data_IF_581346936032
#
_entry.id   IF_581346936032
#
_cell.length_a   1.000
_cell.length_b   1.000
_cell.length_c   1.000
_cell.angle_alpha   90.00
_cell.angle_beta   90.00
_cell.angle_gamma   90.00
#
_symmetry.space_group_name_H-M   'P 1'
#
loop_
_entity.id
_entity.type
_entity.pdbx_description
1 polymer ?
#
# COMPACT_ATOMS: atom_id res chain seq x y z
N UNK A 1 -13.41 17.87 6.57
CA UNK A 1 -12.60 17.30 6.18
C UNK A 1 -11.76 16.81 6.44
N UNK A 2 -12.30 16.69 6.30
CA UNK A 2 -11.17 16.57 6.34
C UNK A 2 -11.29 15.66 6.08
N UNK A 3 -11.94 16.58 6.69
CA UNK A 3 -11.01 15.47 5.89
C UNK A 3 -10.24 14.93 5.92
N UNK A 4 -9.49 15.69 5.95
CA UNK A 4 -8.46 15.04 5.39
C UNK A 4 -8.49 13.60 5.07
N UNK A 5 -7.66 12.82 4.12
CA UNK A 5 -7.38 11.69 4.13
C UNK A 5 -6.05 11.13 4.53
N UNK A 6 -5.86 10.37 5.35
CA UNK A 6 -4.37 10.13 5.35
C UNK A 6 -3.51 8.96 4.33
N UNK A 7 -2.62 9.02 3.73
CA UNK A 7 -2.38 8.46 2.41
C UNK A 7 -1.97 7.34 3.26
N UNK A 8 -1.96 6.11 4.67
CA UNK A 8 -1.56 5.38 5.53
C UNK A 8 -3.20 4.99 5.09
N UNK A 9 -4.47 5.70 5.36
CA UNK A 9 -6.00 5.14 5.12
C UNK A 9 -6.45 5.23 3.85
N UNK A 10 -5.91 5.65 2.69
CA UNK A 10 -6.89 5.92 1.56
C UNK A 10 -5.71 6.51 0.51
N UNK A 11 -4.97 5.16 0.32
CA UNK A 11 -3.44 6.15 -0.64
C UNK A 11 -3.97 6.41 -2.07
N UNK A 12 -5.31 5.91 -2.90
CA UNK A 12 -5.79 6.43 -4.01
C UNK A 12 -5.88 7.68 -3.87
N UNK A 13 -7.18 8.02 -3.04
CA UNK A 13 -7.51 9.46 -3.04
C UNK A 13 -6.56 10.67 -2.34
N UNK A 14 -4.86 10.05 -2.04
CA UNK A 14 -3.97 11.42 -1.56
C UNK A 14 -3.25 11.20 -2.40
N UNK A 15 -3.64 10.51 -3.67
CA UNK A 15 -1.82 9.93 -4.55
C UNK A 15 -2.25 11.57 -5.38
N UNK A 16 -3.69 11.47 -5.55
CA UNK A 16 -3.83 12.83 -6.89
C UNK A 16 -4.15 13.84 -6.64
N UNK A 17 -4.13 14.46 -5.13
CA UNK A 17 -3.38 15.54 -5.05
C UNK A 17 -2.39 16.28 -4.91
N UNK A 18 -2.65 18.00 -4.89
CA UNK A 18 -0.83 18.78 -5.13
C UNK A 18 -0.28 18.49 -3.85
N UNK A 19 -1.11 18.52 -2.60
CA UNK A 19 -0.57 17.89 -0.80
C UNK A 19 0.06 16.58 -0.90
N UNK A 20 -1.09 15.64 -1.91
CA UNK A 20 -0.87 14.12 -1.48
C UNK A 20 0.41 13.60 -2.46
N UNK A 21 0.80 14.35 -3.24
CA UNK A 21 2.32 14.35 -3.99
C UNK A 21 2.88 14.73 -3.34
N UNK A 22 3.20 16.22 -2.38
CA UNK A 22 4.13 17.14 -1.72
C UNK A 22 4.11 15.47 -0.64
N UNK A 23 3.38 15.00 0.11
CA UNK A 23 3.50 14.08 0.78
C UNK A 23 4.07 12.90 0.62
N UNK A 24 3.88 12.43 -0.42
CA UNK A 24 4.71 11.32 -1.16
C UNK A 24 5.87 11.29 -1.35
N UNK A 25 6.51 12.93 -1.35
CA UNK A 25 7.61 13.12 -1.70
C UNK A 25 8.86 12.75 -0.65
N UNK A 26 7.89 13.74 0.59
CA UNK A 26 8.30 13.62 1.54
C UNK A 26 8.56 12.56 2.79
N UNK A 27 7.56 11.52 2.33
CA UNK A 27 7.13 10.69 3.02
C UNK A 27 8.55 9.76 2.72
N UNK A 28 9.50 9.32 3.48
CA UNK A 28 10.53 8.27 3.25
C UNK A 28 11.88 8.26 3.96
N UNK A 29 12.85 7.40 3.95
CA UNK A 29 12.47 6.04 3.44
C UNK A 29 11.75 5.12 4.20
N UNK A 30 11.14 4.26 3.01
CA UNK A 30 9.92 3.27 3.51
C UNK A 30 10.38 2.30 3.16
N UNK A 31 9.94 0.80 3.60
CA UNK A 31 9.63 -0.05 3.62
C UNK A 31 8.68 -0.85 2.19
N UNK A 32 8.58 -1.67 1.77
CA UNK A 32 7.47 -2.05 1.15
C UNK A 32 7.21 -3.48 0.76
N UNK A 33 6.29 -4.10 0.84
CA UNK A 33 6.48 -5.34 0.12
C UNK A 33 4.81 -5.35 -1.25
N UNK A 34 5.32 -5.70 -2.64
CA UNK A 34 4.69 -5.73 -3.81
C UNK A 34 3.50 -7.02 -3.60
N UNK A 35 2.38 -6.93 -4.10
CA UNK A 35 1.10 -7.91 -3.85
C UNK A 35 1.13 -8.13 -5.17
N UNK A 36 1.23 -9.29 -5.69
CA UNK A 36 0.56 -9.76 -7.19
C UNK A 36 -0.49 -10.54 -7.22
N UNK A 37 -1.56 -10.26 -8.07
CA UNK A 37 -2.79 -10.92 -7.89
C UNK A 37 -3.36 -10.58 -8.92
N UNK A 38 -4.56 -11.26 -9.10
CA UNK A 38 -5.69 -10.94 -10.57
C UNK A 38 -6.13 -9.88 -10.84
N UNK A 39 -5.65 -9.33 -12.35
CA UNK A 39 -5.95 -7.67 -12.66
C UNK A 39 -7.84 -8.08 -12.97
N UNK A 40 -8.30 -6.60 -12.74
CA UNK A 40 -10.32 -6.78 -12.95
C UNK A 40 -10.00 -7.21 -14.90
N UNK A 41 -9.20 -6.99 -15.55
CA UNK A 41 -9.69 -7.22 -16.81
C UNK A 41 -9.80 -9.05 -16.84
N UNK A 42 -8.28 -9.19 -16.91
CA UNK A 42 -7.86 -10.42 -16.94
C UNK A 42 -6.37 -10.06 -16.51
N UNK A 43 -5.94 -11.51 -16.25
CA UNK A 43 -4.31 -11.91 -16.45
C UNK A 43 -4.06 -11.07 -15.11
N UNK A 44 -2.75 -11.66 -14.46
CA UNK A 44 -1.90 -11.13 -13.27
C UNK A 44 -0.71 -10.11 -13.08
N UNK A 45 -0.96 -9.64 -12.64
CA UNK A 45 0.36 -8.33 -12.33
C UNK A 45 -0.17 -7.63 -10.84
N UNK A 46 0.87 -6.83 -10.66
CA UNK A 46 0.99 -6.04 -9.54
C UNK A 46 -0.47 -5.63 -9.06
N UNK A 47 -1.18 -5.34 -8.19
CA UNK A 47 -2.03 -4.92 -7.73
C UNK A 47 -2.26 -3.88 -6.30
N UNK A 48 -0.49 -3.65 -5.67
CA UNK A 48 -0.80 -2.61 -4.93
C UNK A 48 0.55 -3.38 -4.32
N UNK A 49 0.48 -2.47 -2.93
CA UNK A 49 1.91 -2.58 -2.35
C UNK A 49 1.50 -2.10 -1.03
N UNK A 50 1.96 -3.30 0.06
CA UNK A 50 1.70 -2.39 1.61
C UNK A 50 2.82 -1.68 1.87
N UNK A 51 3.21 -0.72 2.75
CA UNK A 51 3.77 0.09 3.16
C UNK A 51 4.57 0.69 4.29
N UNK A 52 5.35 0.64 4.89
CA UNK A 52 5.54 1.27 6.21
C UNK A 52 7.10 1.29 6.26
N UNK A 53 6.73 3.38 7.24
CA UNK A 53 7.96 3.96 6.88
C UNK A 53 9.33 3.47 8.03
N UNK A 54 10.72 3.90 7.86
CA UNK A 54 11.69 3.36 8.54
C UNK A 54 11.42 3.44 9.98
N UNK A 55 11.03 4.67 10.72
CA UNK A 55 10.33 4.77 12.23
C UNK A 55 9.24 3.43 12.47
N UNK A 56 8.26 3.30 11.61
CA UNK A 56 7.20 2.00 11.96
C UNK A 56 6.35 2.89 12.82
N UNK A 57 5.81 4.17 12.31
CA UNK A 57 5.12 5.13 12.38
C UNK A 57 3.85 4.97 11.84
N UNK A 58 4.00 4.97 10.40
CA UNK A 58 3.65 5.28 9.38
C UNK A 58 2.87 4.51 8.36
N UNK A 59 1.96 3.71 7.52
CA UNK A 59 2.04 2.80 6.66
C UNK A 59 1.13 2.51 5.99
N UNK A 60 0.77 1.45 4.87
CA UNK A 60 -0.22 1.85 4.30
C UNK A 60 -0.26 0.90 3.50
N UNK A 61 -1.70 0.54 2.09
CA UNK A 61 -2.03 0.27 1.23
C UNK A 61 -1.78 0.79 0.00
N UNK A 62 -1.08 0.82 -1.00
CA UNK A 62 -1.27 1.52 -2.30
C UNK A 62 -1.71 0.69 -3.65
N UNK A 63 -2.65 1.19 -3.81
CA UNK A 63 -3.83 0.40 -4.74
C UNK A 63 -3.26 0.80 -6.39
N UNK A 64 -3.08 -0.29 -7.44
CA UNK A 64 -3.00 -0.10 -8.89
C UNK A 64 -4.54 0.00 -9.00
N UNK A 65 -4.31 1.04 -9.98
CA UNK A 65 -6.05 1.50 -10.44
C UNK A 65 -6.09 0.26 -11.53
N UNK A 66 -5.00 0.07 -12.00
CA UNK A 66 -5.52 -1.06 -13.23
C UNK A 66 -5.95 -2.21 -12.90
N UNK A 67 -6.28 -2.42 -11.33
CA UNK A 67 -6.15 -3.52 -10.60
C UNK A 67 -7.00 -3.55 -9.42
N UNK A 68 -8.10 -1.85 -9.23
CA UNK A 68 -9.20 -1.07 -8.35
C UNK A 68 -9.51 -2.37 -7.87
N UNK A 69 -10.25 -3.49 -8.74
CA UNK A 69 -11.07 -4.79 -7.10
C UNK A 69 -10.04 -4.97 -6.55
N UNK A 70 -8.99 -5.71 -6.92
CA UNK A 70 -8.76 -6.44 -5.74
C UNK A 70 -7.22 -5.68 -5.09
N UNK A 71 -7.00 -4.55 -5.75
CA UNK A 71 -6.44 -4.08 -4.76
C UNK A 71 -7.01 -3.32 -3.75
N UNK A 72 -8.51 -2.73 -3.97
CA UNK A 72 -9.21 -2.04 -2.63
C UNK A 72 -9.65 -3.19 -1.77
N UNK A 73 -9.88 -4.46 -2.14
CA UNK A 73 -9.95 -5.16 -1.07
C UNK A 73 -8.77 -5.48 -0.37
N UNK A 74 -7.76 -5.51 -0.97
CA UNK A 74 -6.41 -5.16 0.17
C UNK A 74 -6.45 -3.57 0.84
N UNK A 75 -6.76 -3.27 0.34
CA UNK A 75 -6.88 -1.95 1.46
C UNK A 75 -7.77 -1.92 2.36
N UNK A 76 -9.06 -2.67 1.86
CA UNK A 76 -10.22 -2.73 2.91
C UNK A 76 -9.83 -3.52 4.22
N UNK A 77 -8.35 -4.43 3.85
CA UNK A 77 -8.26 -5.81 4.77
C UNK A 77 -7.54 -4.93 5.46
N UNK A 78 -6.47 -3.57 5.05
CA UNK A 78 -5.35 -2.84 5.80
C UNK A 78 -6.61 -2.25 6.60
N UNK A 79 -7.57 -0.93 6.64
CA UNK A 79 -7.91 -0.37 7.34
C UNK A 79 -8.83 -1.87 8.17
N UNK A 80 -9.56 -2.27 8.24
CA UNK A 80 -10.05 -3.33 9.20
C UNK A 80 -9.15 -3.79 10.18
N UNK A 81 -7.93 -3.96 9.90
CA UNK A 81 -6.96 -4.05 10.65
C UNK A 81 -6.50 -2.99 11.68
N UNK A 82 -6.10 -1.96 10.91
CA UNK A 82 -5.84 -0.87 11.39
C UNK A 82 -7.41 -0.17 12.64
N UNK A 83 -8.02 -0.58 12.61
CA UNK A 83 -9.49 -0.20 13.00
C UNK A 83 -9.51 -1.21 14.37
N UNK A 84 -8.87 -2.33 14.42
CA UNK A 84 -8.89 -3.22 15.79
C UNK A 84 -7.77 -2.67 16.37
N UNK A 85 -7.21 -1.26 16.53
CA UNK A 85 -6.16 -0.78 17.32
C UNK A 85 -4.65 -1.54 16.85
N UNK A 86 -4.75 -2.01 15.45
CA UNK A 86 -3.15 -2.45 14.95
C UNK A 86 -2.76 -1.91 14.64
N UNK A 87 -1.02 -1.52 14.97
CA UNK A 87 0.17 -0.40 14.38
C UNK A 87 0.00 -0.53 13.25
N UNK A 88 0.70 0.21 12.23
CA UNK A 88 0.64 0.21 11.45
C UNK A 88 2.07 -0.52 10.93
N UNK A 89 2.75 -0.82 11.89
CA UNK A 89 3.90 -1.98 11.97
C UNK A 89 3.18 -2.91 12.43
N UNK A 90 2.57 -3.50 13.01
CA UNK A 90 1.41 -4.52 13.41
C UNK A 90 0.89 -5.43 11.93
N UNK A 91 0.40 -4.57 11.56
CA UNK A 91 -0.53 -4.80 10.41
C UNK A 91 0.70 -5.62 8.68
N UNK A 92 1.80 -4.16 9.12
CA UNK A 92 2.79 -4.55 8.05
C UNK A 92 3.43 -6.09 8.56
N UNK A 93 3.92 -5.87 9.48
CA UNK A 93 4.55 -7.61 9.55
C UNK A 93 3.32 -8.71 9.48
N UNK A 94 2.00 -8.71 9.76
CA UNK A 94 1.47 -9.95 9.51
C UNK A 94 1.70 -10.21 7.58
N UNK A 95 1.46 -9.09 7.34
CA UNK A 95 1.67 -9.56 5.55
C UNK A 95 3.41 -9.86 5.59
N UNK A 96 4.14 -9.19 5.92
CA UNK A 96 5.22 -9.19 5.69
C UNK A 96 5.45 -11.00 6.11
N UNK A 97 4.96 -11.79 7.18
CA UNK A 97 4.83 -13.34 7.40
C UNK A 97 4.17 -13.56 6.44
N UNK A 98 3.36 -13.40 5.45
CA UNK A 98 2.89 -14.12 4.35
C UNK A 98 3.81 -13.91 3.00
N UNK A 99 4.92 -13.51 2.97
CA UNK A 99 5.65 -13.65 1.85
C UNK A 99 5.56 -14.94 1.27
N UNK A 100 5.00 -14.71 -0.26
CA UNK A 100 4.89 -15.90 -1.03
C UNK A 100 3.79 -16.28 -1.21
N UNK A 101 2.86 -17.12 -1.60
CA UNK A 101 1.11 -17.17 -1.99
C UNK A 101 0.30 -16.73 -0.55
N UNK A 102 -0.43 -16.17 -0.77
CA UNK A 102 -1.25 -15.44 0.31
C UNK A 102 -2.51 -15.73 -0.28
N UNK A 103 -3.11 -17.08 0.36
CA UNK A 103 -5.01 -16.86 -0.67
C UNK A 103 -4.48 -16.56 -2.14
N UNK A 104 -5.64 -15.87 -2.74
CA UNK A 104 -5.30 -15.71 -4.22
C UNK A 104 -4.31 -14.92 -4.72
N UNK A 105 -3.48 -14.32 -4.00
CA UNK A 105 -1.79 -13.11 -4.17
C UNK A 105 -0.88 -13.71 -3.34
N UNK A 106 -0.02 -13.27 -4.69
CA UNK A 106 1.65 -13.64 -4.12
C UNK A 106 2.14 -12.26 -3.35
N UNK A 107 3.06 -12.16 -2.14
CA UNK A 107 3.60 -11.03 -1.97
C UNK A 107 4.90 -11.65 -1.78
N UNK A 108 5.46 -10.29 -2.28
CA UNK A 108 7.27 -10.32 -2.56
C UNK A 108 7.86 -10.25 -1.54
N UNK A 109 9.27 -10.62 -1.00
CA UNK A 109 9.61 -10.10 -0.49
C UNK A 109 10.18 -8.24 -0.20
N UNK A 110 10.17 -8.00 1.27
CA UNK A 110 10.11 -6.76 1.73
C UNK A 110 11.11 -5.70 1.08
N UNK A 111 10.97 -5.36 0.32
CA UNK A 111 11.50 -4.56 -0.55
C UNK A 111 12.29 -2.56 0.06
N UNK A 112 13.13 -1.80 -0.37
CA UNK A 112 13.43 -0.55 0.80
C UNK A 112 13.22 0.52 -0.87
N UNK A 113 12.46 1.91 -0.29
CA UNK A 113 12.52 3.08 -1.34
C UNK A 113 13.08 4.41 -0.52
N UNK A 114 13.65 5.05 -1.10
CA UNK A 114 14.34 6.33 -0.85
C UNK A 114 12.35 7.11 -0.31
N UNK A 115 11.81 7.00 -1.01
CA UNK A 115 10.42 7.65 -0.96
C UNK A 115 9.34 7.25 -1.12
N UNK A 116 7.91 7.46 -0.69
CA UNK A 116 7.08 6.37 -0.96
C UNK A 116 6.67 7.12 -2.05
N UNK A 117 6.85 8.18 -2.99
CA UNK A 117 6.38 8.12 -4.64
C UNK A 117 7.24 7.15 -5.11
N UNK A 118 8.43 6.70 -4.78
CA UNK A 118 8.96 5.66 -5.58
C UNK A 118 7.96 3.99 -5.53
N UNK A 119 7.59 4.28 -4.34
CA UNK A 119 6.39 2.59 -4.33
C UNK A 119 5.30 3.02 -5.09
N UNK A 120 4.78 4.27 -4.77
CA UNK A 120 3.37 4.32 -5.89
C UNK A 120 3.86 4.65 -7.85
N UNK A 121 4.77 4.69 -7.78
CA UNK A 121 5.30 4.28 -9.52
C UNK A 121 5.29 3.09 -9.92
N UNK A 122 6.28 2.50 -8.86
CA UNK A 122 6.00 1.32 -8.80
C UNK A 122 5.03 -0.15 -8.61
N UNK A 123 4.02 0.88 -8.15
CA UNK A 123 2.53 -0.25 -7.92
C UNK A 123 1.52 0.12 -10.00
N UNK A 124 2.32 0.99 -10.46
CA UNK A 124 1.20 2.01 -11.13
C UNK A 124 0.56 3.01 -11.05
N UNK A 125 0.21 3.83 -9.41
CA UNK A 125 -0.66 4.52 -9.53
C UNK A 125 0.45 6.11 -9.59
N UNK A 126 1.54 5.90 -10.23
CA UNK A 126 1.51 7.20 -11.01
C UNK A 126 2.26 7.26 -12.01
#
# INVERSE_FOLDING_TARGET
MSEHIELSDSPLSTAFGRDGIANLVSEGPVRYLLVSGRHDGNGWGVIGAFWLSIDGERGGFVVNPEALWAGSEMARSYRSAARREWTPETVYRYWQDQVGAAGNVMIDPQQHADTLLHVYRRVGAL
#
